data_IF_180212379273
#
_entry.id   IF_180212379273
#
_cell.length_a   1.000
_cell.length_b   1.000
_cell.length_c   1.000
_cell.angle_alpha   90.00
_cell.angle_beta   90.00
_cell.angle_gamma   90.00
#
_symmetry.space_group_name_H-M   'P 1'
#
loop_
_entity.id
_entity.type
_entity.pdbx_description
1 polymer ?
#
# COMPACT_ATOMS: atom_id res chain seq x y z
N UNK A 1 -27.58 -16.20 -10.22
CA UNK A 1 -27.38 -17.00 -9.31
C UNK A 1 -26.52 -16.73 -8.50
N UNK A 2 -26.73 -16.76 -6.83
CA UNK A 2 -25.79 -16.77 -5.25
C UNK A 2 -25.34 -18.11 -5.28
N UNK A 3 -23.92 -17.97 -5.22
CA UNK A 3 -23.30 -19.89 -4.98
C UNK A 3 -24.03 -20.63 -3.90
N UNK A 4 -24.19 -21.39 -3.41
CA UNK A 4 -24.69 -22.03 -2.51
C UNK A 4 -23.60 -21.54 -1.02
N UNK A 5 -24.33 -21.24 -0.29
CA UNK A 5 -23.61 -21.58 0.94
C UNK A 5 -22.51 -22.71 1.58
N UNK A 6 -21.14 -22.20 1.26
CA UNK A 6 -20.11 -23.29 1.51
C UNK A 6 -19.52 -23.54 0.64
N UNK A 7 -19.70 -23.09 -0.63
CA UNK A 7 -18.79 -23.43 -1.51
C UNK A 7 -17.41 -22.34 -1.48
N UNK A 8 -16.60 -22.81 -2.36
CA UNK A 8 -15.56 -22.41 -2.24
C UNK A 8 -15.50 -20.72 -3.46
N UNK A 9 -15.04 -19.53 -2.75
CA UNK A 9 -15.29 -18.67 -3.44
C UNK A 9 -14.05 -17.66 -3.53
N UNK A 10 -13.21 -17.24 -4.77
CA UNK A 10 -12.03 -16.49 -5.05
C UNK A 10 -11.97 -15.29 -4.14
N UNK A 11 -13.61 -14.41 -3.75
CA UNK A 11 -13.18 -13.33 -2.98
C UNK A 11 -14.74 -13.32 -1.90
N UNK A 12 -13.86 -12.32 -0.94
CA UNK A 12 -15.28 -12.27 -0.13
C UNK A 12 -16.63 -12.08 -0.46
N UNK A 13 -17.38 -12.91 0.56
CA UNK A 13 -18.76 -12.70 0.31
C UNK A 13 -19.17 -11.04 0.65
N UNK A 14 -18.39 -9.98 1.53
CA UNK A 14 -18.95 -8.61 2.27
C UNK A 14 -18.64 -7.96 0.80
N UNK A 15 -19.11 -7.55 0.04
CA UNK A 15 -18.86 -6.58 -1.30
C UNK A 15 -18.04 -5.51 -1.09
N UNK A 16 -17.60 -5.24 -0.28
CA UNK A 16 -17.15 -3.89 0.65
C UNK A 16 -15.22 -4.59 0.70
N UNK A 17 -15.53 -5.98 0.94
CA UNK A 17 -14.15 -6.21 0.95
C UNK A 17 -14.01 -7.05 -0.54
N UNK A 18 -14.44 -7.40 -1.02
CA UNK A 18 -14.26 -8.17 -2.09
C UNK A 18 -13.78 -7.16 -3.47
N UNK A 19 -14.52 -5.52 -3.06
CA UNK A 19 -14.13 -4.63 -3.98
C UNK A 19 -12.63 -3.94 -3.62
N UNK A 20 -11.91 -4.20 -2.49
CA UNK A 20 -10.80 -4.16 -2.36
C UNK A 20 -10.59 -5.13 -2.21
N UNK A 21 -10.03 -6.23 -2.48
CA UNK A 21 -9.37 -7.79 -3.01
C UNK A 21 -9.07 -7.29 -4.10
N UNK A 22 -9.97 -7.00 -5.25
CA UNK A 22 -9.67 -7.05 -6.77
C UNK A 22 -9.14 -5.98 -7.19
N UNK A 23 -9.70 -4.63 -6.27
CA UNK A 23 -8.36 -3.69 -6.40
C UNK A 23 -7.16 -4.00 -6.24
N UNK A 24 -6.61 -4.33 -4.82
CA UNK A 24 -5.09 -4.49 -4.45
C UNK A 24 -4.38 -5.50 -5.63
N UNK A 25 -5.57 -6.83 -5.74
CA UNK A 25 -4.79 -7.15 -6.51
C UNK A 25 -4.17 -7.32 -8.10
N UNK A 26 -5.04 -6.03 -8.53
CA UNK A 26 -5.09 -5.26 -9.97
C UNK A 26 -3.92 -4.46 -9.52
N UNK A 27 -3.78 -3.97 -8.54
CA UNK A 27 -2.53 -2.01 -8.23
C UNK A 27 -1.92 -3.09 -8.22
N UNK A 28 -0.95 -4.62 -7.48
CA UNK A 28 -0.15 -5.27 -6.90
C UNK A 28 1.16 -5.36 -8.20
N UNK A 29 0.46 -5.51 -9.24
CA UNK A 29 1.94 -5.90 -9.92
C UNK A 29 1.81 -4.09 -10.68
N UNK A 30 1.30 -2.98 -10.81
CA UNK A 30 1.30 -1.86 -11.19
C UNK A 30 2.51 -1.27 -10.56
N UNK A 31 2.29 -1.05 -9.18
CA UNK A 31 3.43 -0.87 -8.18
C UNK A 31 4.56 -1.37 -8.44
N UNK A 32 4.68 -3.07 -9.03
CA UNK A 32 5.68 -3.52 -8.43
C UNK A 32 6.91 -3.02 -9.35
N UNK A 33 5.97 -3.19 -10.75
CA UNK A 33 6.44 -3.17 -12.04
C UNK A 33 7.68 -1.21 -12.27
N UNK A 34 6.36 -0.19 -11.18
CA UNK A 34 6.91 0.80 -11.59
C UNK A 34 8.35 1.01 -10.40
N UNK A 35 8.12 0.27 -9.03
CA UNK A 35 9.33 0.16 -8.42
C UNK A 35 10.30 -0.89 -9.05
N UNK A 36 10.31 -1.71 -10.12
CA UNK A 36 11.32 -2.37 -10.34
C UNK A 36 11.77 -1.84 -11.51
N UNK A 37 11.23 -1.05 -12.38
CA UNK A 37 11.62 0.13 -13.13
C UNK A 37 12.50 1.83 -12.36
N UNK A 38 11.99 1.81 -11.21
CA UNK A 38 12.94 3.09 -10.39
C UNK A 38 14.13 2.47 -9.82
N UNK A 39 14.25 1.22 -9.72
CA UNK A 39 15.72 0.56 -9.48
C UNK A 39 16.27 -0.18 -10.55
N UNK A 40 15.78 -0.29 -11.39
CA UNK A 40 16.91 -0.95 -13.15
C UNK A 40 17.20 -0.02 -13.86
N UNK A 41 16.08 1.10 -13.39
CA UNK A 41 17.23 2.37 -14.26
C UNK A 41 17.97 3.44 -13.52
N UNK A 42 18.05 3.13 -12.25
CA UNK A 42 18.97 3.87 -11.57
C UNK A 42 18.17 5.58 -11.17
N UNK A 43 17.01 5.23 -11.18
CA UNK A 43 16.01 6.18 -11.16
C UNK A 43 16.38 7.30 -9.76
N UNK A 44 16.81 6.52 -8.67
CA UNK A 44 16.94 7.03 -7.60
C UNK A 44 18.19 7.99 -7.13
N UNK A 45 19.09 7.50 -8.15
CA UNK A 45 20.37 8.65 -8.14
C UNK A 45 19.80 9.54 -8.61
N UNK A 46 19.37 9.57 -9.63
CA UNK A 46 19.31 11.26 -10.43
C UNK A 46 18.15 12.00 -9.93
N UNK A 47 17.25 11.57 -9.42
CA UNK A 47 16.37 13.13 -8.63
C UNK A 47 16.36 13.00 -7.11
N UNK A 48 17.81 12.28 -6.54
CA UNK A 48 17.85 12.62 -5.24
C UNK A 48 16.52 11.94 -4.19
N UNK A 49 16.73 12.28 -2.54
CA UNK A 49 16.08 11.99 -1.76
C UNK A 49 14.67 12.49 -1.71
N UNK A 50 14.11 13.80 -1.98
CA UNK A 50 13.14 14.20 -2.28
C UNK A 50 11.97 13.43 -3.60
N UNK A 51 12.67 13.45 -4.76
CA UNK A 51 12.12 12.64 -5.53
C UNK A 51 11.83 11.33 -5.54
N UNK A 52 12.67 10.45 -5.01
CA UNK A 52 12.62 9.25 -4.31
C UNK A 52 11.04 9.33 -3.18
N UNK A 53 11.32 9.97 -2.27
CA UNK A 53 9.83 10.17 -1.31
C UNK A 53 8.94 10.40 -1.97
N UNK A 54 8.80 11.85 -3.26
CA UNK A 54 7.73 11.93 -3.93
C UNK A 54 6.99 10.51 -5.17
N UNK A 55 8.19 10.04 -5.29
CA UNK A 55 7.68 8.37 -6.10
C UNK A 55 6.95 7.21 -4.94
N UNK A 56 7.76 7.36 -3.95
CA UNK A 56 6.72 6.61 -2.71
C UNK A 56 5.36 7.05 -2.22
N UNK A 57 4.58 8.44 -1.76
CA UNK A 57 3.74 8.82 -2.30
C UNK A 57 2.87 8.88 -3.40
N UNK A 58 3.35 8.72 -4.65
CA UNK A 58 2.79 8.52 -6.05
C UNK A 58 2.11 7.29 -5.91
N UNK A 59 3.02 6.47 -5.44
CA UNK A 59 2.80 4.80 -5.04
C UNK A 59 1.57 4.26 -3.80
N UNK A 60 2.00 5.01 -2.70
CA UNK A 60 0.70 4.74 -1.87
C UNK A 60 -0.55 5.96 -2.32
N UNK A 61 -0.34 6.80 -2.67
CA UNK A 61 -1.76 7.92 -3.22
C UNK A 61 -2.63 7.31 -3.72
N UNK A 62 -2.93 6.29 -5.10
CA UNK A 62 -3.66 5.48 -5.77
C UNK A 62 -4.40 4.32 -4.28
N UNK A 63 -3.74 4.10 -3.35
CA UNK A 63 -4.86 3.20 -2.44
C UNK A 63 -5.35 3.89 -1.75
N UNK A 64 -5.03 5.29 -1.38
CA UNK A 64 -6.31 5.90 -0.70
C UNK A 64 -7.02 6.80 -1.40
N UNK A 65 -6.54 7.68 -2.86
CA UNK A 65 -7.17 8.33 -3.45
C UNK A 65 -8.24 7.24 -4.20
N UNK A 66 -8.13 6.78 -5.10
CA UNK A 66 -8.91 5.47 -5.94
C UNK A 66 -10.02 4.88 -5.07
N UNK A 67 -9.78 4.41 -3.76
CA UNK A 67 -11.21 4.04 -3.23
C UNK A 67 -11.85 5.12 -2.41
N UNK A 68 -11.10 6.19 -2.13
CA UNK A 68 -12.10 7.84 -1.55
C UNK A 68 -12.90 8.14 -2.77
N UNK A 69 -12.54 8.13 -4.25
CA UNK A 69 -13.15 9.03 -5.36
C UNK A 69 -14.61 7.87 -5.71
N UNK A 70 -13.88 6.54 -6.03
CA UNK A 70 -14.84 5.41 -6.64
C UNK A 70 -15.54 4.96 -5.81
N UNK A 71 -15.58 4.54 -4.59
CA UNK A 71 -16.22 3.54 -4.09
C UNK A 71 -17.48 4.10 -2.73
N UNK A 72 -18.45 4.40 -3.05
CA UNK A 72 -19.76 4.76 -2.16
C UNK A 72 -20.40 3.96 -1.85
N UNK A 73 -20.47 4.16 -0.64
CA UNK A 73 -20.97 2.37 -0.16
C UNK A 73 -22.20 3.01 1.00
N UNK A 74 -22.55 4.46 0.15
CA UNK A 74 -24.05 5.35 1.08
C UNK A 74 -24.82 4.52 0.48
N UNK A 75 -25.16 3.56 -0.72
CA UNK A 75 -26.29 2.70 -0.80
C UNK A 75 -26.79 2.13 0.14
N UNK A 76 -25.74 1.32 0.63
CA UNK A 76 -25.59 -0.15 1.38
C UNK A 76 -25.91 0.87 3.06
N UNK A 77 -25.98 2.01 3.22
CA UNK A 77 -26.04 2.57 4.39
C UNK A 77 -24.57 2.73 5.33
N UNK A 78 -23.46 2.66 4.75
CA UNK A 78 -22.20 2.75 5.13
C UNK A 78 -21.84 4.11 4.97
N UNK A 79 -21.15 4.11 6.16
CA UNK A 79 -20.13 5.73 5.76
C UNK A 79 -18.79 5.35 5.79
N UNK A 80 -18.32 6.45 4.84
CA UNK A 80 -17.20 6.30 4.62
C UNK A 80 -16.02 5.59 5.43
N UNK A 81 -16.26 6.00 6.71
CA UNK A 81 -15.08 5.66 7.82
C UNK A 81 -15.33 3.94 8.16
N UNK A 82 -16.30 3.54 7.69
CA UNK A 82 -17.00 2.22 8.13
C UNK A 82 -16.43 1.04 7.18
N UNK A 83 -16.15 1.42 5.74
CA UNK A 83 -15.74 1.00 4.52
C UNK A 83 -14.59 0.34 4.68
N UNK A 84 -14.33 -1.14 4.00
CA UNK A 84 -13.49 -1.91 3.95
C UNK A 84 -11.97 -1.57 3.81
N UNK A 85 -12.10 -0.84 2.66
CA UNK A 85 -10.74 -0.06 2.25
C UNK A 85 -10.11 1.33 3.76
N UNK A 86 -11.07 2.04 3.84
CA UNK A 86 -10.47 2.74 5.05
C UNK A 86 -9.87 1.94 6.39
N UNK A 87 -10.61 1.11 6.89
CA UNK A 87 -10.41 0.34 7.52
C UNK A 87 -8.65 -1.00 7.57
N UNK A 88 -8.95 -0.94 6.11
CA UNK A 88 -7.59 -1.39 5.57
C UNK A 88 -6.30 -1.02 5.16
N UNK A 89 -6.47 0.56 5.14
CA UNK A 89 -5.58 1.22 5.29
C UNK A 89 -5.32 2.01 6.49
N UNK A 90 -6.24 1.84 7.49
CA UNK A 90 -5.88 2.69 8.74
C UNK A 90 -4.88 1.40 9.59
N UNK A 91 -5.40 0.23 9.25
CA UNK A 91 -4.54 -0.94 10.02
C UNK A 91 -3.21 -0.94 9.30
N UNK A 92 -2.87 -0.50 7.98
CA UNK A 92 -1.60 -0.63 7.18
C UNK A 92 -1.00 0.43 8.14
N UNK A 93 -1.18 1.43 7.78
CA UNK A 93 -0.91 2.57 8.17
C UNK A 93 -0.12 2.56 9.95
N UNK A 94 -1.10 2.37 10.70
CA UNK A 94 -0.87 1.79 12.21
C UNK A 94 0.43 0.78 12.16
N UNK A 95 0.13 -0.49 11.71
CA UNK A 95 1.07 -1.62 11.83
C UNK A 95 2.55 -0.77 11.24
N UNK A 96 2.46 -0.29 9.87
CA UNK A 96 3.43 0.72 9.43
C UNK A 96 4.10 1.41 10.24
N UNK A 97 4.17 1.87 10.86
CA UNK A 97 4.25 3.09 11.75
C UNK A 97 4.91 2.44 13.15
N UNK A 98 4.52 1.38 13.41
CA UNK A 98 4.60 0.01 15.23
C UNK A 98 5.76 -0.77 14.23
N UNK A 99 5.94 -1.32 13.34
CA UNK A 99 7.16 -1.97 12.48
C UNK A 99 8.53 -1.15 12.10
N UNK A 100 8.21 0.40 11.19
CA UNK A 100 9.32 1.28 10.95
C UNK A 100 9.80 1.67 12.79
N UNK A 101 8.92 2.11 13.69
CA UNK A 101 8.87 2.51 14.28
C UNK A 101 10.06 1.88 15.66
N UNK A 102 9.52 0.95 16.03
CA UNK A 102 10.28 -0.23 17.01
C UNK A 102 11.07 -1.07 16.17
N UNK A 103 10.44 -1.89 15.20
CA UNK A 103 10.85 -2.60 14.47
C UNK A 103 12.07 -2.54 13.82
N UNK A 104 12.46 -1.11 12.85
CA UNK A 104 14.13 -1.12 12.46
C UNK A 104 14.98 -1.36 12.84
N UNK A 105 15.06 -0.75 14.03
CA UNK A 105 16.21 -0.66 14.89
C UNK A 105 16.65 -2.62 15.16
N UNK A 106 15.95 -3.20 15.77
CA UNK A 106 15.85 -4.38 15.64
C UNK A 106 16.16 -5.10 14.28
N UNK A 107 15.82 -4.84 13.44
CA UNK A 107 16.28 -5.61 12.26
C UNK A 107 17.40 -5.24 11.60
N UNK A 108 17.73 -3.54 11.81
CA UNK A 108 18.99 -3.62 11.18
C UNK A 108 20.73 -3.83 12.15
N UNK A 109 20.24 -4.16 13.70
CA UNK A 109 21.05 -5.19 13.90
C UNK A 109 21.08 -6.25 13.69
N UNK A 110 19.69 -7.42 13.61
CA UNK A 110 20.06 -8.81 13.61
C UNK A 110 20.58 -8.87 12.23
N UNK A 111 20.36 -8.09 11.24
CA UNK A 111 20.66 -8.36 9.78
C UNK A 111 22.24 -7.72 9.33
N UNK A 112 22.94 -7.09 10.58
CA UNK A 112 23.74 -6.06 10.23
C UNK A 112 24.41 -5.06 9.32
N UNK A 113 22.94 -4.50 8.57
CA UNK A 113 22.75 -4.00 7.46
C UNK A 113 23.26 -2.68 8.33
N UNK A 114 24.07 -2.01 7.69
CA UNK A 114 24.77 -0.22 7.63
C UNK A 114 23.84 0.25 7.00
N UNK A 115 23.21 1.51 7.07
CA UNK A 115 22.79 2.67 6.16
C UNK A 115 23.61 3.06 5.49
N UNK A 116 23.50 3.00 4.04
CA UNK A 116 24.48 3.89 2.45
C UNK A 116 23.58 4.07 1.70
N UNK A 117 23.25 5.57 2.08
CA UNK A 117 22.30 6.56 1.17
C UNK A 117 22.91 7.53 0.61
N UNK A 118 24.10 6.76 -0.68
CA UNK A 118 25.04 7.60 -1.61
C UNK A 118 23.76 9.03 -2.07
N UNK A 119 22.76 8.96 -2.08
CA UNK A 119 21.79 10.23 -2.48
C UNK A 119 21.56 11.19 -1.12
N UNK A 120 21.74 10.97 -0.02
CA UNK A 120 21.69 11.92 0.96
C UNK A 120 22.87 12.31 1.10
N UNK A 121 23.43 13.53 1.36
CA UNK A 121 24.39 14.59 1.58
C UNK A 121 24.03 15.18 2.51
N UNK A 122 24.85 14.92 3.51
CA UNK A 122 24.94 15.78 4.96
C UNK A 122 25.66 16.65 4.95
N UNK A 123 25.26 18.31 4.51
CA UNK A 123 25.75 19.44 4.55
C UNK A 123 25.68 19.78 5.88
#
# INVERSE_FOLDING_TARGET
MTPPPGAPRWFSDNPSKAWGEKFFLVYSPMWMALMASVMGFGITEQIGEWGFMAIGIAVAAPLLLVPACIRDERPIGRRWYQTYWFKANLYIGIFNFAANYFGSEYFFDVLGMVYDYPMIQLT
#
